data_IF_693586266959
#
_entry.id   IF_693586266959
#
_cell.length_a   1.000
_cell.length_b   1.000
_cell.length_c   1.000
_cell.angle_alpha   90.00
_cell.angle_beta   90.00
_cell.angle_gamma   90.00
#
_symmetry.space_group_name_H-M   'P 1'
#
loop_
_entity.id
_entity.type
_entity.pdbx_description
1 polymer ?
#
# COMPACT_ATOMS: atom_id res chain seq x y z
N UNK A 1 12.57 1.06 1.05
CA UNK A 1 13.60 0.77 -0.44
C UNK A 1 12.07 1.63 -1.14
N UNK A 2 12.88 2.10 -2.54
CA UNK A 2 11.77 2.28 -3.54
C UNK A 2 11.16 1.10 -3.91
N UNK A 3 9.71 1.08 -4.29
CA UNK A 3 8.75 0.32 -4.68
C UNK A 3 8.45 -0.25 -3.15
N UNK A 4 8.50 -0.33 -2.08
CA UNK A 4 8.56 -1.23 -0.50
C UNK A 4 7.35 -0.65 -0.19
N UNK A 5 6.17 -1.33 0.45
CA UNK A 5 5.05 -1.49 1.21
C UNK A 5 5.61 -0.75 2.33
N UNK A 6 4.39 0.15 2.85
CA UNK A 6 4.77 1.13 4.06
C UNK A 6 3.66 1.15 4.36
N UNK A 7 3.23 1.02 5.67
CA UNK A 7 1.90 0.99 6.87
C UNK A 7 1.71 2.56 7.50
N UNK A 8 0.80 2.88 7.42
CA UNK A 8 0.03 3.63 8.32
C UNK A 8 -0.22 3.06 9.80
N UNK A 9 -0.43 4.07 10.62
CA UNK A 9 -0.94 3.71 12.23
C UNK A 9 -2.72 3.29 11.74
N UNK A 10 -3.55 3.95 11.06
CA UNK A 10 -4.49 3.63 10.58
C UNK A 10 -4.77 2.49 10.00
N UNK A 11 -3.91 1.89 9.12
CA UNK A 11 -3.45 0.64 8.74
C UNK A 11 -3.60 0.68 7.09
N UNK A 12 -3.26 1.95 6.86
CA UNK A 12 -3.39 2.51 4.79
C UNK A 12 -2.24 1.88 4.29
N UNK A 13 -2.25 1.47 3.45
CA UNK A 13 -0.80 0.50 2.81
C UNK A 13 -0.65 1.30 1.79
N UNK A 14 0.83 2.15 1.79
CA UNK A 14 0.96 2.84 0.64
C UNK A 14 2.25 2.19 -0.39
N UNK A 15 2.57 2.49 -1.57
CA UNK A 15 3.96 2.09 -1.99
C UNK A 15 4.90 3.55 -1.75
N UNK A 16 6.29 3.12 -0.96
CA UNK A 16 6.83 3.73 -1.42
C UNK A 16 7.74 4.41 -2.64
N UNK A 17 7.44 5.51 -3.12
CA UNK A 17 8.35 6.00 -4.47
C UNK A 17 9.45 6.54 -4.18
N UNK A 18 9.43 7.95 -4.27
CA UNK A 18 10.81 8.64 -4.49
C UNK A 18 11.27 8.53 -2.58
N UNK A 19 12.71 8.43 -2.66
CA UNK A 19 13.57 8.67 -1.29
C UNK A 19 14.20 9.53 -1.97
N UNK A 20 14.38 10.71 -1.03
CA UNK A 20 15.02 11.62 -0.58
C UNK A 20 15.74 11.80 0.94
N UNK A 21 16.68 12.66 1.09
CA UNK A 21 17.72 12.03 2.57
C UNK A 21 16.84 12.53 3.93
N UNK A 22 15.93 13.40 3.84
CA UNK A 22 15.31 13.58 4.35
C UNK A 22 13.58 13.02 4.97
N UNK A 23 13.33 12.81 3.63
CA UNK A 23 11.58 12.79 3.04
C UNK A 23 11.36 11.14 2.50
N UNK A 24 9.80 10.80 2.61
CA UNK A 24 9.92 9.53 1.72
C UNK A 24 8.29 9.53 1.04
N UNK A 25 8.13 10.23 -0.30
CA UNK A 25 7.27 10.36 -1.36
C UNK A 25 6.13 8.79 -1.34
N UNK A 26 4.79 8.89 -0.61
CA UNK A 26 4.58 7.58 -0.71
C UNK A 26 3.22 8.12 -1.43
N UNK A 27 2.14 7.18 -2.27
CA UNK A 27 1.63 6.93 -3.50
C UNK A 27 0.41 6.73 -3.05
N UNK A 28 -0.43 6.85 -2.93
CA UNK A 28 -1.97 6.69 -2.70
C UNK A 28 -3.03 6.45 -3.23
N UNK A 29 -4.20 6.42 -3.44
CA UNK A 29 -5.77 6.41 -3.68
C UNK A 29 -5.95 7.56 -2.80
N UNK A 30 -7.61 7.50 -2.99
CA UNK A 30 -8.40 8.60 -2.39
C UNK A 30 -8.37 9.45 -1.16
N UNK A 31 -7.56 8.36 -0.26
CA UNK A 31 -7.32 9.27 1.10
C UNK A 31 -7.09 10.31 1.38
N UNK A 32 -7.71 11.52 1.55
CA UNK A 32 -7.58 12.36 2.18
C UNK A 32 -6.97 12.94 3.22
N UNK A 33 -7.32 12.06 4.09
CA UNK A 33 -6.40 11.89 5.87
C UNK A 33 -4.84 12.34 5.40
N UNK A 34 -4.09 11.63 4.56
CA UNK A 34 -2.70 11.61 4.69
C UNK A 34 -2.03 13.07 4.90
N UNK A 35 -0.80 13.41 5.91
CA UNK A 35 -0.55 14.57 5.41
C UNK A 35 1.32 14.33 5.93
N UNK A 36 1.96 15.47 5.63
CA UNK A 36 3.28 16.03 5.81
C UNK A 36 3.74 15.78 7.20
N UNK A 37 4.49 14.64 7.63
CA UNK A 37 4.88 14.47 8.87
C UNK A 37 4.56 13.48 9.75
N UNK A 38 3.34 12.54 9.15
CA UNK A 38 2.76 11.40 9.84
C UNK A 38 3.81 10.02 9.39
N UNK A 39 3.88 9.79 11.20
CA UNK A 39 4.89 8.75 10.84
C UNK A 39 3.89 7.27 10.50
N UNK A 40 5.42 6.77 9.29
CA UNK A 40 4.81 5.95 8.67
C UNK A 40 5.81 4.25 9.26
N UNK A 41 5.42 3.07 8.86
CA UNK A 41 6.35 2.18 9.50
C UNK A 41 6.86 1.16 7.86
N UNK A 42 7.59 0.74 7.74
CA UNK A 42 8.40 -0.01 7.16
C UNK A 42 7.97 -1.34 6.89
N UNK A 43 7.61 -1.73 6.01
CA UNK A 43 7.42 -3.40 6.33
C UNK A 43 8.30 -3.97 5.73
N UNK A 44 9.26 -3.65 5.05
CA UNK A 44 10.64 -4.41 4.63
C UNK A 44 9.74 -5.49 3.05
N UNK A 45 8.67 -5.40 2.93
CA UNK A 45 8.22 -6.32 1.72
C UNK A 45 8.51 -5.29 0.90
N UNK A 46 8.98 -5.51 -0.85
CA UNK A 46 8.54 -4.93 -1.96
C UNK A 46 7.71 -5.09 -2.64
N UNK A 47 7.05 -4.29 -2.72
CA UNK A 47 5.48 -4.34 -3.98
C UNK A 47 5.03 -5.55 -4.35
N UNK A 48 4.04 -6.59 -3.31
CA UNK A 48 4.13 -7.55 -3.99
C UNK A 48 2.47 -7.64 -4.13
N UNK A 49 1.82 -8.90 -5.12
CA UNK A 49 0.32 -9.10 -5.44
C UNK A 49 0.71 -10.63 -4.96
N UNK A 50 -0.39 -10.91 -3.75
CA UNK A 50 -0.41 -12.55 -3.80
C UNK A 50 -1.33 -13.30 -5.31
N UNK A 51 -1.05 -14.26 -5.75
CA UNK A 51 -1.43 -14.95 -6.51
C UNK A 51 -1.95 -16.42 -6.22
N UNK A 52 -3.01 -16.49 -6.83
CA UNK A 52 -3.91 -17.84 -6.24
C UNK A 52 -4.76 -18.00 -6.76
N UNK A 53 -5.29 -19.13 -7.34
CA UNK A 53 -6.84 -19.73 -7.99
C UNK A 53 -8.13 -19.17 -7.51
N UNK A 54 -7.86 -18.98 -5.97
CA UNK A 54 -8.69 -18.73 -5.06
C UNK A 54 -9.46 -17.24 -5.61
N UNK A 55 -8.68 -16.83 -6.56
CA UNK A 55 -9.04 -15.34 -6.88
C UNK A 55 -9.98 -15.88 -8.55
N UNK A 56 -9.74 -17.28 -8.26
CA UNK A 56 -11.18 -17.40 -9.96
C UNK A 56 -12.26 -17.10 -9.78
N UNK A 57 -12.76 -15.49 -10.74
CA UNK A 57 -14.31 -15.27 -10.57
C UNK A 57 -14.49 -14.80 -9.24
N UNK A 58 -13.63 -14.13 -8.36
CA UNK A 58 -13.33 -12.75 -7.78
C UNK A 58 -13.29 -10.98 -8.62
N UNK A 59 -13.99 -10.70 -7.72
CA UNK A 59 -13.78 -8.78 -7.71
C UNK A 59 -12.82 -8.47 -7.05
N UNK A 60 -11.53 -8.43 -7.07
CA UNK A 60 -10.17 -8.06 -6.26
C UNK A 60 -10.41 -6.26 -6.67
N UNK A 61 -9.35 -5.73 -5.49
CA UNK A 61 -9.24 -4.47 -5.89
C UNK A 61 -7.34 -4.67 -5.81
N UNK A 62 -6.55 -3.66 -6.25
CA UNK A 62 -4.72 -3.40 -6.43
C UNK A 62 -4.68 -4.21 -5.65
N UNK A 63 -4.73 -4.44 -4.30
CA UNK A 63 -4.18 -4.79 -3.42
C UNK A 63 -4.44 -6.73 -3.09
N UNK A 64 -5.04 -6.97 -3.91
CA UNK A 64 -5.77 -7.98 -3.92
C UNK A 64 -6.75 -8.56 -2.53
N UNK A 65 -7.37 -7.52 -2.46
CA UNK A 65 -8.22 -7.94 -1.28
C UNK A 65 -9.48 -7.60 -1.84
N UNK A 66 -10.90 -8.72 -1.69
CA UNK A 66 -12.05 -8.86 -2.64
C UNK A 66 -12.86 -7.63 -2.24
N UNK A 67 -13.53 -6.76 -3.07
CA UNK A 67 -14.13 -5.96 -2.90
C UNK A 67 -15.84 -6.22 -3.63
N UNK A 68 -16.03 -7.90 -4.26
CA UNK A 68 -17.32 -7.76 -4.83
C UNK A 68 -18.07 -8.54 -3.68
N UNK A 69 -17.91 -8.41 -2.20
CA UNK A 69 -19.01 -8.32 -0.82
C UNK A 69 -19.05 -9.73 -0.80
N UNK A 70 -18.58 -10.64 -0.98
CA UNK A 70 -18.76 -12.08 -0.59
C UNK A 70 -17.40 -12.86 -0.08
#
# INVERSE_FOLDING_TARGET
MAGELVEFEEGTICIALNLESNNVTVLMGDDLMIQEGIPIKATGKIAQIPVSEAYLGCVINALAKPIDGR
#
